data_IF_379263590407
#
_entry.id   IF_379263590407
#
_cell.length_a   1.000
_cell.length_b   1.000
_cell.length_c   1.000
_cell.angle_alpha   90.00
_cell.angle_beta   90.00
_cell.angle_gamma   90.00
#
_symmetry.space_group_name_H-M   'P 1'
#
loop_
_entity.id
_entity.type
_entity.pdbx_description
1 polymer ?
#
# COMPACT_ATOMS: atom_id res chain seq x y z
N UNK A 1 -24.94 -7.89 -40.65
CA UNK A 1 -24.89 -6.61 -40.39
C UNK A 1 -24.72 -6.61 -39.09
N UNK A 2 -23.56 -6.54 -38.18
CA UNK A 2 -23.35 -6.69 -36.72
C UNK A 2 -22.41 -5.16 -36.81
N UNK A 3 -23.34 -4.12 -35.60
CA UNK A 3 -22.44 -2.96 -35.40
C UNK A 3 -21.38 -3.62 -34.20
N UNK A 4 -20.34 -3.07 -34.22
CA UNK A 4 -19.23 -2.64 -33.81
C UNK A 4 -19.00 -1.33 -33.10
N UNK A 5 -19.92 -1.52 -31.64
CA UNK A 5 -19.55 -0.10 -30.71
C UNK A 5 -18.27 -0.16 -30.42
N UNK A 6 -17.58 0.58 -31.04
CA UNK A 6 -16.45 1.46 -30.21
C UNK A 6 -16.24 1.72 -28.99
N UNK A 7 -16.02 1.43 -28.01
CA UNK A 7 -15.99 1.89 -26.62
C UNK A 7 -14.42 2.71 -27.21
N UNK A 8 -14.30 3.95 -26.86
CA UNK A 8 -13.05 4.77 -26.07
C UNK A 8 -12.55 4.10 -25.21
N UNK A 9 -10.93 4.01 -25.81
CA UNK A 9 -10.25 2.87 -24.26
C UNK A 9 -9.80 4.56 -24.06
N UNK A 10 -9.90 5.06 -22.86
CA UNK A 10 -8.61 6.30 -22.08
C UNK A 10 -7.66 6.22 -22.41
N UNK A 11 -6.83 7.11 -22.93
CA UNK A 11 -4.89 7.40 -23.22
C UNK A 11 -5.17 7.15 -21.55
N UNK A 12 -3.95 6.32 -22.17
CA UNK A 12 -3.51 5.61 -20.57
C UNK A 12 -2.30 6.79 -19.88
N UNK A 13 -2.88 7.59 -18.77
CA UNK A 13 -1.37 8.54 -17.92
C UNK A 13 -0.76 7.35 -17.49
N UNK A 14 -0.42 5.98 -17.61
CA UNK A 14 0.27 5.25 -16.38
C UNK A 14 1.82 5.26 -17.04
N UNK A 15 2.24 6.06 -18.29
CA UNK A 15 3.99 6.05 -18.65
C UNK A 15 4.19 6.57 -17.61
N UNK A 16 4.02 7.35 -16.33
CA UNK A 16 4.76 8.14 -15.58
C UNK A 16 5.65 6.90 -14.86
N UNK A 17 5.14 6.08 -14.26
CA UNK A 17 5.42 5.03 -13.39
C UNK A 17 6.53 4.19 -13.75
N UNK A 18 7.65 4.54 -14.94
CA UNK A 18 8.38 3.61 -15.86
C UNK A 18 9.74 4.45 -15.67
N UNK A 19 9.73 5.69 -15.47
CA UNK A 19 11.11 6.65 -15.28
C UNK A 19 11.42 6.67 -13.94
N UNK A 20 12.36 6.46 -13.91
CA UNK A 20 13.36 6.49 -12.97
C UNK A 20 13.75 7.61 -12.14
N UNK A 21 13.44 8.70 -13.06
CA UNK A 21 13.84 10.29 -12.11
C UNK A 21 12.75 10.84 -12.38
N UNK A 22 11.67 10.17 -12.04
CA UNK A 22 9.78 10.75 -12.01
C UNK A 22 9.92 10.70 -10.35
N UNK A 23 10.75 10.47 -9.38
CA UNK A 23 10.66 10.22 -8.13
C UNK A 23 10.75 11.58 -7.55
N UNK A 24 9.89 12.71 -7.54
CA UNK A 24 9.62 14.03 -6.78
C UNK A 24 7.77 13.63 -6.18
N UNK A 25 8.15 13.33 -4.62
CA UNK A 25 6.89 13.21 -3.83
C UNK A 25 5.76 13.69 -4.27
N UNK A 26 4.79 13.02 -4.29
CA UNK A 26 3.33 13.33 -3.91
C UNK A 26 3.11 12.52 -2.56
N UNK A 27 3.62 13.81 -1.80
CA UNK A 27 3.01 14.27 -0.26
C UNK A 27 1.56 14.23 -0.28
N UNK A 28 0.55 13.56 -0.30
CA UNK A 28 -0.89 13.98 0.17
C UNK A 28 -0.71 15.23 1.18
N UNK A 29 -1.02 16.51 1.14
CA UNK A 29 -1.45 17.34 2.29
C UNK A 29 -2.87 16.91 3.00
N UNK A 30 -2.25 16.15 4.18
CA UNK A 30 -3.60 16.25 5.33
C UNK A 30 -3.66 17.32 6.03
N UNK A 31 -4.61 17.98 6.01
CA UNK A 31 -4.87 19.62 6.28
C UNK A 31 -5.21 19.09 8.28
N UNK A 32 -3.92 19.76 8.93
CA UNK A 32 -3.78 19.47 10.66
C UNK A 32 -4.26 20.55 10.48
N UNK A 33 -5.27 21.75 11.26
CA UNK A 33 -5.06 22.92 11.96
C UNK A 33 -4.29 23.15 13.17
N UNK A 34 -2.98 23.36 13.23
CA UNK A 34 -2.39 24.31 14.19
C UNK A 34 -2.25 25.82 14.72
N UNK A 35 -3.09 25.93 15.79
CA UNK A 35 -3.10 27.23 16.36
C UNK A 35 -1.57 27.91 16.42
N UNK A 36 -1.76 29.04 16.11
CA UNK A 36 -0.39 29.80 16.20
C UNK A 36 0.31 30.22 17.30
N UNK A 37 1.63 29.45 17.72
CA UNK A 37 2.77 30.23 18.76
C UNK A 37 3.51 31.27 17.97
N UNK A 38 3.22 32.54 18.17
CA UNK A 38 4.38 33.57 18.01
C UNK A 38 5.17 33.55 18.65
N UNK A 39 6.04 33.23 17.47
CA UNK A 39 8.00 33.33 18.17
C UNK A 39 8.32 34.69 17.25
N UNK A 40 9.20 35.53 17.44
CA UNK A 40 9.42 37.21 17.00
C UNK A 40 9.98 36.55 15.81
N UNK A 41 10.35 37.22 14.53
CA UNK A 41 11.62 36.74 13.39
C UNK A 41 12.71 37.50 13.73
N UNK A 42 13.86 37.23 13.47
CA UNK A 42 14.89 37.83 13.02
C UNK A 42 15.47 38.94 12.28
N UNK A 43 15.65 39.90 12.05
CA UNK A 43 15.83 40.73 10.93
C UNK A 43 17.14 40.46 10.34
N UNK A 44 16.69 40.81 8.79
CA UNK A 44 17.94 41.03 7.95
C UNK A 44 19.61 41.83 8.44
N UNK A 45 20.38 41.00 8.02
CA UNK A 45 21.28 41.68 8.07
C UNK A 45 21.95 42.34 7.21
N UNK A 46 22.35 43.72 7.16
CA UNK A 46 22.82 44.45 5.63
C UNK A 46 24.12 44.25 5.83
N UNK A 47 24.19 43.85 4.21
CA UNK A 47 25.48 43.48 3.78
C UNK A 47 25.88 44.93 3.12
N UNK A 48 27.06 46.18 3.77
CA UNK A 48 27.23 47.16 3.69
C UNK A 48 28.64 46.64 1.70
N UNK A 49 28.11 47.47 1.02
CA UNK A 49 28.93 47.73 -0.58
C UNK A 49 29.84 48.73 -0.05
N UNK A 50 31.19 48.31 0.12
CA UNK A 50 32.25 49.38 0.29
C UNK A 50 32.74 48.94 -0.96
N UNK A 51 32.80 50.20 -1.77
CA UNK A 51 32.90 50.20 -3.44
C UNK A 51 33.95 51.48 -3.63
N UNK A 52 35.66 50.90 -3.35
CA UNK A 52 36.78 51.31 -4.04
C UNK A 52 37.09 51.42 -5.09
N UNK A 53 36.83 52.81 -5.60
CA UNK A 53 37.01 53.60 -6.63
C UNK A 53 39.17 54.17 -6.53
N UNK A 54 39.61 53.28 -7.40
CA UNK A 54 40.92 53.65 -7.59
C UNK A 54 41.10 53.68 -9.54
N UNK A 55 41.30 54.77 -9.89
CA UNK A 55 41.69 55.24 -11.28
C UNK A 55 43.15 55.14 -11.87
N UNK A 56 42.96 54.55 -12.92
CA UNK A 56 44.13 54.52 -13.31
C UNK A 56 43.70 54.37 -15.49
N UNK A 57 44.73 55.62 -15.57
CA UNK A 57 44.97 56.78 -17.34
C UNK A 57 45.09 55.41 -18.35
N UNK A 58 44.96 55.77 -19.26
CA UNK A 58 45.02 55.48 -20.69
C UNK A 58 46.45 55.34 -21.08
N UNK A 59 46.55 54.28 -22.05
CA UNK A 59 47.46 54.38 -22.87
C UNK A 59 46.81 54.01 -24.55
N UNK A 60 47.41 54.94 -25.20
CA UNK A 60 46.86 54.37 -26.57
C UNK A 60 47.35 53.83 -27.42
N UNK A 61 46.92 52.53 -28.26
CA UNK A 61 47.64 51.73 -28.71
C UNK A 61 46.68 51.15 -30.43
N UNK A 62 47.18 51.77 -31.32
CA UNK A 62 46.23 50.76 -32.57
C UNK A 62 47.22 49.92 -33.18
N UNK A 63 46.87 48.98 -32.52
CA UNK A 63 46.99 47.47 -33.80
C UNK A 63 46.04 46.79 -33.75
N UNK A 64 45.95 46.85 -35.50
CA UNK A 64 45.01 46.45 -36.16
C UNK A 64 45.38 45.13 -35.86
N UNK A 65 44.64 44.29 -35.25
CA UNK A 65 44.48 42.66 -35.87
C UNK A 65 43.32 42.24 -36.81
N UNK A 66 44.08 41.51 -37.79
CA UNK A 66 43.14 40.74 -38.70
C UNK A 66 42.43 40.05 -38.25
N UNK A 67 41.02 39.77 -38.14
CA UNK A 67 40.30 38.64 -36.96
C UNK A 67 40.33 37.48 -38.79
N UNK A 68 40.81 36.59 -38.60
CA UNK A 68 40.88 35.12 -39.32
C UNK A 68 39.60 34.70 -38.35
N UNK A 69 38.46 34.78 -39.51
CA UNK A 69 37.18 33.91 -39.00
C UNK A 69 37.65 32.78 -39.48
N UNK A 70 37.84 32.05 -38.40
CA UNK A 70 38.10 30.29 -38.68
C UNK A 70 36.51 30.07 -38.41
N UNK A 71 35.76 29.33 -39.75
CA UNK A 71 35.04 29.24 -39.85
C UNK A 71 35.07 27.59 -39.19
N UNK A 72 34.34 27.69 -37.89
CA UNK A 72 33.80 26.66 -37.09
C UNK A 72 33.37 25.14 -38.06
N UNK A 73 33.75 24.43 -38.42
CA UNK A 73 32.99 23.20 -39.57
C UNK A 73 31.34 23.59 -38.63
N UNK A 74 30.11 23.89 -38.76
CA UNK A 74 28.71 23.50 -38.69
C UNK A 74 29.02 21.71 -38.40
N UNK A 75 28.58 21.62 -36.62
CA UNK A 75 28.89 20.38 -36.64
C UNK A 75 27.06 19.58 -37.06
N UNK A 76 27.47 18.54 -37.96
CA UNK A 76 26.40 18.46 -38.50
C UNK A 76 25.33 17.56 -37.39
N UNK A 77 24.14 18.04 -36.98
CA UNK A 77 23.67 17.25 -36.09
C UNK A 77 23.67 15.39 -36.49
N UNK A 78 24.04 15.07 -35.07
CA UNK A 78 23.84 13.22 -35.16
C UNK A 78 22.93 13.06 -35.33
N UNK A 79 22.41 12.43 -36.20
CA UNK A 79 20.91 12.08 -36.03
C UNK A 79 20.85 11.45 -34.94
N UNK A 80 19.90 11.87 -33.98
CA UNK A 80 18.87 11.71 -32.42
C UNK A 80 18.97 10.37 -32.83
N UNK A 81 19.62 9.46 -32.16
CA UNK A 81 18.95 7.88 -32.17
C UNK A 81 18.34 7.96 -31.46
N UNK A 82 16.52 8.50 -31.15
CA UNK A 82 15.79 8.52 -30.16
C UNK A 82 15.62 7.17 -30.42
N UNK A 83 16.39 6.31 -29.40
CA UNK A 83 15.91 4.89 -29.02
C UNK A 83 14.75 4.74 -29.47
N UNK A 84 14.04 3.62 -30.33
CA UNK A 84 13.14 3.15 -30.20
C UNK A 84 12.36 2.38 -28.92
N UNK A 85 12.10 2.77 -28.19
CA UNK A 85 11.54 2.26 -26.67
C UNK A 85 10.11 1.57 -26.86
N UNK A 86 9.88 0.52 -26.62
CA UNK A 86 8.39 0.00 -26.04
C UNK A 86 8.24 -0.07 -24.96
N UNK A 87 7.54 0.24 -23.70
CA UNK A 87 7.12 -0.06 -22.55
C UNK A 87 5.74 -0.53 -22.41
N UNK A 88 5.82 -1.54 -21.74
CA UNK A 88 4.97 -3.07 -21.88
C UNK A 88 4.63 -2.81 -19.78
N UNK A 89 3.10 -3.42 -19.32
CA UNK A 89 2.73 -4.02 -17.92
C UNK A 89 2.97 -5.15 -18.71
N UNK A 90 2.74 -6.39 -18.17
CA UNK A 90 2.85 -7.34 -17.92
C UNK A 90 1.75 -7.93 -16.48
N UNK A 91 1.18 -8.18 -16.35
CA UNK A 91 0.03 -8.61 -14.93
C UNK A 91 -0.05 -10.30 -15.06
N UNK A 92 -0.03 -11.00 -13.83
CA UNK A 92 -0.92 -12.40 -13.66
C UNK A 92 -1.40 -12.43 -12.08
N UNK A 93 -2.37 -13.44 -12.26
CA UNK A 93 -3.04 -13.57 -10.82
C UNK A 93 -2.38 -15.00 -10.32
N UNK A 94 -2.25 -15.50 -9.39
CA UNK A 94 -2.10 -16.97 -9.18
C UNK A 94 -3.14 -17.04 -7.35
N UNK A 95 -3.86 -17.83 -7.97
CA UNK A 95 -4.67 -17.99 -6.49
C UNK A 95 -3.79 -19.13 -5.36
N UNK A 96 -4.08 -18.78 -4.66
CA UNK A 96 -3.49 -19.80 -3.03
C UNK A 96 -4.39 -19.73 -2.22
N UNK A 97 -3.95 -21.14 -1.54
CA UNK A 97 -4.72 -21.56 -0.55
C UNK A 97 -4.30 -21.03 0.56
N UNK A 98 -4.75 -20.49 1.47
CA UNK A 98 -4.68 -19.45 2.80
C UNK A 98 -3.72 -20.86 3.57
N UNK A 99 -2.76 -20.30 4.47
CA UNK A 99 -2.28 -21.20 5.75
C UNK A 99 -2.35 -20.56 6.99
N UNK A 100 -2.31 -19.30 7.09
CA UNK A 100 -2.37 -18.51 8.80
C UNK A 100 -3.95 -18.00 8.81
N UNK A 101 -4.54 -17.82 9.68
CA UNK A 101 -5.54 -17.00 10.55
C UNK A 101 -5.18 -16.79 11.41
N UNK A 102 -5.75 -14.90 11.51
CA UNK A 102 -5.46 -13.61 12.12
C UNK A 102 -7.11 -13.60 12.50
N UNK A 103 -7.59 -13.92 13.64
CA UNK A 103 -8.61 -13.51 14.41
C UNK A 103 -8.66 -12.33 15.77
N UNK A 104 -9.53 -11.44 15.28
CA UNK A 104 -9.26 -10.32 16.21
C UNK A 104 -10.82 -10.26 17.11
N UNK A 105 -10.63 -10.47 18.38
CA UNK A 105 -11.54 -11.00 19.61
C UNK A 105 -11.67 -9.68 20.36
N UNK A 106 -12.94 -9.49 21.09
CA UNK A 106 -12.63 -8.46 22.12
C UNK A 106 -13.20 -8.59 23.22
N UNK A 107 -12.87 -8.27 23.95
CA UNK A 107 -13.73 -8.19 25.59
C UNK A 107 -14.42 -6.60 25.64
N UNK A 108 -15.28 -6.24 25.94
CA UNK A 108 -15.90 -4.74 26.09
C UNK A 108 -16.98 -5.06 27.04
N UNK A 109 -16.22 -4.16 28.19
CA UNK A 109 -17.02 -4.13 29.22
C UNK A 109 -17.34 -2.22 29.62
N UNK A 110 -18.80 -2.57 30.19
CA UNK A 110 -19.86 -1.09 30.27
C UNK A 110 -19.36 -0.47 31.93
N UNK A 111 -19.64 0.27 33.25
CA UNK A 111 -19.44 0.47 34.05
C UNK A 111 -20.05 1.74 34.65
N UNK A 112 -20.47 2.33 35.48
CA UNK A 112 -20.88 3.77 35.76
C UNK A 112 -19.31 3.93 36.37
N UNK A 113 -18.44 3.37 36.87
CA UNK A 113 -17.21 3.70 37.66
C UNK A 113 -16.27 3.10 36.36
N UNK A 114 -15.12 3.56 36.02
CA UNK A 114 -14.10 3.11 35.22
C UNK A 114 -13.38 2.00 36.20
N UNK A 115 -12.99 2.20 37.28
CA UNK A 115 -12.38 1.00 37.75
C UNK A 115 -12.66 -0.41 37.76
N UNK A 116 -14.38 -0.46 38.37
CA UNK A 116 -14.95 -1.69 38.02
C UNK A 116 -14.84 -1.47 36.69
N UNK A 117 -15.30 -1.17 35.61
CA UNK A 117 -15.26 -1.68 33.89
C UNK A 117 -13.73 -2.27 33.87
N UNK A 118 -12.86 -1.83 34.35
CA UNK A 118 -11.31 -2.40 34.30
C UNK A 118 -11.48 -3.34 34.61
N UNK A 119 -11.56 -3.83 36.14
CA UNK A 119 -11.12 -5.19 36.79
C UNK A 119 -12.36 -6.15 36.43
N UNK A 120 -13.50 -5.73 35.67
CA UNK A 120 -14.28 -6.93 35.01
C UNK A 120 -13.87 -6.78 33.86
N UNK A 121 -13.48 -5.95 33.15
CA UNK A 121 -12.77 -6.17 31.96
C UNK A 121 -11.41 -6.88 31.69
N UNK A 122 -10.25 -6.65 32.51
CA UNK A 122 -9.00 -7.47 32.74
C UNK A 122 -9.58 -8.96 33.33
N UNK A 123 -10.83 -9.20 34.43
CA UNK A 123 -11.26 -10.91 34.46
C UNK A 123 -11.78 -11.21 33.18
N UNK A 124 -12.58 -10.85 32.28
CA UNK A 124 -12.99 -11.55 31.51
C UNK A 124 -11.99 -11.89 30.31
N UNK A 125 -11.32 -10.80 30.06
CA UNK A 125 -9.89 -10.74 29.09
C UNK A 125 -8.89 -12.31 29.44
N UNK A 126 -8.66 -12.75 30.53
CA UNK A 126 -7.80 -13.22 31.41
C UNK A 126 -8.13 -14.69 30.75
N UNK A 127 -9.78 -14.93 31.07
CA UNK A 127 -10.74 -16.13 31.20
C UNK A 127 -10.95 -16.62 29.42
N UNK A 128 -11.05 -15.51 28.54
CA UNK A 128 -10.61 -15.69 27.12
C UNK A 128 -9.25 -15.86 26.86
N UNK A 129 -8.23 -15.47 26.89
CA UNK A 129 -6.97 -15.86 27.06
C UNK A 129 -6.80 -17.17 27.11
N UNK A 130 -7.33 -17.33 28.27
CA UNK A 130 -7.31 -18.84 28.96
C UNK A 130 -7.60 -20.08 27.95
N UNK A 131 -9.19 -19.70 27.73
CA UNK A 131 -9.68 -20.57 26.96
C UNK A 131 -9.35 -20.67 25.42
N UNK A 132 -8.74 -19.45 24.85
CA UNK A 132 -8.23 -19.13 23.80
C UNK A 132 -6.69 -20.32 23.41
N UNK A 133 -5.94 -20.58 24.51
CA UNK A 133 -4.67 -20.73 24.74
C UNK A 133 -4.91 -22.32 25.29
N UNK A 134 -6.23 -22.96 25.69
CA UNK A 134 -6.78 -24.55 25.89
C UNK A 134 -6.81 -25.58 24.83
N UNK A 135 -7.05 -24.53 23.37
CA UNK A 135 -7.08 -25.11 22.12
C UNK A 135 -5.90 -25.41 21.66
N UNK A 136 -5.93 -27.16 21.41
CA UNK A 136 -4.46 -27.40 21.02
C UNK A 136 -3.89 -27.63 19.89
N UNK A 137 -3.37 -26.00 19.40
CA UNK A 137 -2.71 -25.70 18.32
C UNK A 137 -1.08 -24.99 19.33
N UNK A 138 -0.78 -26.24 18.36
CA UNK A 138 0.94 -25.99 19.25
C UNK A 138 1.72 -24.33 18.68
N UNK A 139 1.23 -24.13 17.35
CA UNK A 139 1.78 -23.04 16.94
C UNK A 139 0.89 -21.73 16.99
N UNK A 140 -0.05 -21.63 17.97
CA UNK A 140 -0.41 -20.54 18.28
C UNK A 140 -0.04 -19.36 19.24
N UNK A 141 -0.62 -18.44 18.03
CA UNK A 141 0.44 -17.15 18.78
C UNK A 141 -0.71 -16.25 19.33
N UNK A 142 -0.85 -15.76 20.42
CA UNK A 142 -1.64 -14.94 21.00
C UNK A 142 -1.36 -13.76 21.96
N UNK A 143 -1.90 -12.55 21.49
CA UNK A 143 -1.04 -11.59 22.02
C UNK A 143 -2.10 -10.60 22.07
N UNK A 144 -1.97 -9.22 22.81
CA UNK A 144 -3.07 -8.02 23.24
C UNK A 144 -2.93 -7.17 21.94
N UNK A 145 -3.80 -7.01 21.62
CA UNK A 145 -3.82 -5.92 20.33
C UNK A 145 -3.99 -4.47 21.15
N UNK A 146 -5.22 -4.19 21.37
CA UNK A 146 -5.67 -2.23 21.45
C UNK A 146 -6.42 -2.86 22.67
N UNK A 147 -5.76 -2.07 23.77
CA UNK A 147 -6.47 -1.56 25.14
C UNK A 147 -7.32 -0.20 25.11
N UNK A 148 -8.35 0.16 25.46
CA UNK A 148 -8.93 1.35 25.60
C UNK A 148 -10.15 1.24 26.17
N UNK A 149 -9.87 2.87 27.13
CA UNK A 149 -10.97 3.10 28.11
C UNK A 149 -11.83 4.22 27.28
N UNK A 150 -13.09 4.50 27.28
CA UNK A 150 -13.68 5.48 26.37
C UNK A 150 -14.78 6.24 27.46
N UNK A 151 -14.79 7.24 27.62
CA UNK A 151 -15.99 8.33 28.36
C UNK A 151 -17.40 8.17 27.36
N UNK A 152 -17.98 7.06 28.08
CA UNK A 152 -19.89 7.20 27.20
C UNK A 152 -20.46 8.63 28.14
N UNK A 153 -21.07 9.18 27.05
CA UNK A 153 -22.00 9.90 27.68
C UNK A 153 -23.39 10.01 26.94
N UNK A 154 -24.38 10.14 27.61
CA UNK A 154 -26.35 10.18 27.11
C UNK A 154 -25.99 10.90 25.74
N UNK A 155 -27.02 10.56 25.12
CA UNK A 155 -27.32 11.38 23.79
C UNK A 155 -28.64 11.65 24.00
N UNK A 156 -28.98 12.96 24.06
CA UNK A 156 -30.37 13.00 24.00
C UNK A 156 -30.99 13.87 22.17
N UNK A 157 -31.82 13.04 21.49
CA UNK A 157 -32.21 13.46 19.94
C UNK A 157 -30.14 13.41 19.51
N UNK A 158 -29.97 14.48 18.89
CA UNK A 158 -28.99 14.11 18.61
C UNK A 158 -27.29 14.63 18.87
N UNK A 159 -27.69 15.68 20.18
CA UNK A 159 -26.66 16.24 20.98
C UNK A 159 -26.11 15.37 22.53
N UNK A 160 -24.82 15.33 22.31
CA UNK A 160 -24.27 14.58 23.25
C UNK A 160 -24.15 15.41 24.70
N UNK A 161 -25.13 15.04 25.70
CA UNK A 161 -24.55 15.80 26.74
C UNK A 161 -23.92 16.01 27.81
N UNK A 162 -23.01 16.79 28.15
CA UNK A 162 -21.41 17.09 29.02
C UNK A 162 -21.01 15.70 30.34
N UNK A 163 -22.71 15.53 30.40
CA UNK A 163 -22.80 14.50 31.66
C UNK A 163 -22.30 12.96 30.89
N UNK A 164 -21.49 12.68 32.45
CA UNK A 164 -20.61 11.40 32.16
C UNK A 164 -21.81 10.00 32.72
N UNK A 165 -22.41 9.17 31.60
CA UNK A 165 -23.05 7.97 31.47
C UNK A 165 -22.52 7.03 32.18
N UNK A 166 -21.21 6.96 31.90
CA UNK A 166 -20.48 5.53 32.12
C UNK A 166 -18.69 5.47 31.65
N UNK A 167 -18.35 4.00 31.57
CA UNK A 167 -17.26 4.24 30.87
C UNK A 167 -17.22 2.73 30.13
N UNK A 168 -16.57 2.82 28.97
CA UNK A 168 -16.73 1.46 28.44
C UNK A 168 -14.80 1.25 27.94
N UNK A 169 -14.93 -0.06 28.71
CA UNK A 169 -13.18 -0.95 28.55
C UNK A 169 -13.42 -1.72 27.50
N UNK A 170 -12.11 -1.60 26.01
CA UNK A 170 -12.75 -2.51 25.10
C UNK A 170 -10.75 -2.90 25.59
N UNK A 171 -10.68 -4.25 25.35
CA UNK A 171 -9.22 -5.17 24.77
C UNK A 171 -9.35 -6.02 23.95
N UNK A 172 -8.60 -5.36 23.00
CA UNK A 172 -8.50 -6.58 21.85
C UNK A 172 -7.44 -7.89 21.97
N UNK A 173 -7.61 -9.08 21.59
CA UNK A 173 -7.17 -9.95 21.48
C UNK A 173 -6.75 -10.47 20.25
N UNK A 174 -5.64 -10.51 19.97
CA UNK A 174 -4.95 -11.00 18.15
C UNK A 174 -4.41 -12.20 18.75
N UNK A 175 -5.41 -13.21 17.79
CA UNK A 175 -5.12 -14.71 17.84
C UNK A 175 -4.24 -15.12 16.63
N UNK A 176 -3.68 -15.61 16.37
CA UNK A 176 -2.87 -16.20 14.81
C UNK A 176 -2.55 -17.64 14.82
N UNK A 177 -2.90 -18.25 14.14
CA UNK A 177 -2.93 -19.76 13.96
C UNK A 177 -2.79 -20.40 12.87
N UNK A 178 -2.43 -21.58 12.42
CA UNK A 178 -1.29 -22.61 10.98
C UNK A 178 -2.85 -23.21 11.12
N UNK A 179 -3.58 -23.74 12.32
CA UNK A 179 -4.52 -24.95 11.80
C UNK A 179 -6.20 -24.02 11.58
N UNK A 180 -6.16 -23.36 10.45
CA UNK A 180 -7.16 -23.03 10.01
C UNK A 180 -8.87 -23.88 10.18
N UNK A 181 -8.95 -25.00 10.49
CA UNK A 181 -9.85 -26.46 11.24
C UNK A 181 -10.31 -25.66 12.26
N UNK A 182 -9.11 -24.96 13.38
CA UNK A 182 -9.69 -24.99 14.67
C UNK A 182 -10.66 -23.65 14.67
N UNK A 183 -10.24 -22.61 13.52
CA UNK A 183 -11.19 -21.39 14.02
C UNK A 183 -12.03 -21.14 14.57
N UNK A 184 -13.13 -22.06 14.27
CA UNK A 184 -14.28 -22.34 14.54
C UNK A 184 -14.07 -22.25 16.27
N UNK A 185 -13.56 -23.37 16.54
CA UNK A 185 -12.94 -23.96 17.98
C UNK A 185 -12.95 -22.53 19.04
N UNK A 186 -11.80 -22.19 18.49
CA UNK A 186 -11.67 -20.57 18.75
C UNK A 186 -12.52 -19.83 19.40
N UNK A 187 -13.20 -19.48 18.21
CA UNK A 187 -14.20 -18.72 18.15
C UNK A 187 -15.43 -18.81 19.32
N UNK A 188 -15.75 -20.14 19.08
CA UNK A 188 -16.59 -21.03 20.02
C UNK A 188 -16.10 -20.44 21.51
N UNK A 189 -15.00 -21.19 22.00
CA UNK A 189 -14.35 -21.28 23.24
C UNK A 189 -14.40 -19.20 23.93
N UNK A 190 -13.75 -19.20 22.86
CA UNK A 190 -13.47 -17.62 23.18
C UNK A 190 -15.00 -16.60 23.50
N UNK A 191 -16.09 -16.93 23.27
CA UNK A 191 -17.35 -16.73 23.18
C UNK A 191 -18.08 -17.19 24.76
N UNK A 192 -17.97 -18.28 24.67
CA UNK A 192 -17.91 -19.21 25.82
C UNK A 192 -17.29 -18.53 27.28
N UNK A 193 -16.15 -18.08 27.43
CA UNK A 193 -15.13 -17.56 28.26
C UNK A 193 -15.15 -15.89 28.50
N UNK A 194 -16.50 -15.40 27.92
CA UNK A 194 -16.83 -13.93 27.90
C UNK A 194 -16.91 -13.01 26.97
N UNK A 195 -15.64 -13.27 25.82
CA UNK A 195 -15.58 -12.36 24.80
C UNK A 195 -17.00 -12.26 23.95
N UNK A 196 -17.49 -11.24 23.35
CA UNK A 196 -18.18 -10.20 23.47
C UNK A 196 -18.19 -9.59 21.69
N UNK A 197 -17.12 -9.11 21.39
CA UNK A 197 -17.17 -9.17 19.91
C UNK A 197 -15.97 -9.52 19.24
N UNK A 198 -16.59 -10.22 18.21
CA UNK A 198 -15.01 -10.89 17.21
C UNK A 198 -15.78 -9.54 15.71
N UNK A 199 -14.44 -8.60 15.96
CA UNK A 199 -14.24 -7.90 14.64
C UNK A 199 -13.65 -8.66 13.30
N UNK A 200 -12.80 -9.15 13.65
CA UNK A 200 -12.48 -9.56 12.32
C UNK A 200 -11.68 -11.12 12.44
N UNK A 201 -12.00 -12.17 11.20
CA UNK A 201 -11.20 -13.30 10.54
C UNK A 201 -10.63 -13.25 9.21
N UNK A 202 -8.75 -13.14 9.24
CA UNK A 202 -8.08 -12.84 8.41
C UNK A 202 -7.37 -14.11 8.03
N UNK A 203 -7.86 -14.43 6.49
CA UNK A 203 -7.13 -15.81 6.15
C UNK A 203 -5.83 -15.05 5.39
N UNK A 204 -4.54 -15.53 5.22
CA UNK A 204 -3.46 -15.42 4.82
C UNK A 204 -2.33 -16.53 4.74
N UNK A 205 -1.06 -16.12 4.05
CA UNK A 205 -0.09 -16.85 4.04
C UNK A 205 0.94 -16.15 5.23
N UNK A 206 1.25 -17.34 5.83
CA UNK A 206 2.82 -16.84 6.70
C UNK A 206 3.82 -16.38 6.37
N UNK A 207 3.82 -17.17 4.80
CA UNK A 207 5.14 -16.72 3.70
C UNK A 207 5.07 -16.96 2.35
N UNK A 208 4.62 -15.46 1.83
CA UNK A 208 4.44 -15.65 0.31
C UNK A 208 5.65 -15.45 -0.83
N UNK A 209 6.81 -15.60 -0.14
CA UNK A 209 7.60 -15.86 -1.05
C UNK A 209 7.50 -16.79 -2.04
N UNK A 210 7.39 -18.00 -1.99
CA UNK A 210 6.59 -18.82 -3.15
C UNK A 210 5.75 -18.69 -4.09
N UNK A 211 5.06 -17.74 -3.38
CA UNK A 211 3.72 -17.33 -4.62
C UNK A 211 4.11 -16.02 -5.10
N UNK A 212 5.38 -14.76 -4.59
CA UNK A 212 5.83 -14.16 -5.09
C UNK A 212 6.45 -14.30 -6.48
N UNK A 213 7.51 -15.18 -6.29
CA UNK A 213 8.36 -16.15 -7.19
C UNK A 213 7.49 -16.73 -8.32
N UNK A 214 6.82 -17.16 -8.15
CA UNK A 214 5.43 -17.89 -9.43
C UNK A 214 4.77 -16.53 -9.99
N UNK A 215 4.13 -15.98 -9.08
CA UNK A 215 3.49 -14.51 -10.03
C UNK A 215 4.26 -13.30 -10.94
N UNK A 216 5.65 -13.06 -10.07
CA UNK A 216 6.52 -12.38 -10.86
C UNK A 216 6.81 -13.18 -12.04
N UNK A 217 7.46 -14.61 -12.20
CA UNK A 217 7.69 -15.08 -13.19
C UNK A 217 6.63 -15.38 -14.20
N UNK A 218 5.61 -15.32 -14.01
CA UNK A 218 4.18 -15.70 -14.98
C UNK A 218 4.14 -13.97 -15.63
N UNK A 219 3.49 -12.97 -14.74
CA UNK A 219 3.52 -11.41 -14.85
C UNK A 219 4.80 -11.14 -16.42
N UNK A 220 6.21 -11.53 -15.98
CA UNK A 220 7.20 -11.21 -16.89
C UNK A 220 6.90 -11.82 -17.98
N UNK A 221 6.51 -13.15 -18.12
CA UNK A 221 6.02 -13.69 -19.37
C UNK A 221 5.16 -13.17 -19.86
N UNK A 222 4.10 -12.73 -19.49
CA UNK A 222 3.37 -12.09 -20.08
C UNK A 222 3.76 -10.89 -20.82
N UNK A 223 4.25 -9.90 -19.85
CA UNK A 223 4.84 -8.67 -20.60
C UNK A 223 6.11 -8.66 -21.94
N UNK A 224 6.39 -10.44 -21.44
CA UNK A 224 7.71 -10.61 -23.02
C UNK A 224 6.61 -11.00 -24.19
N UNK A 225 5.70 -11.81 -23.61
CA UNK A 225 4.84 -12.06 -24.48
C UNK A 225 4.18 -10.72 -25.46
N UNK A 226 3.62 -9.67 -24.43
CA UNK A 226 2.71 -8.59 -25.31
C UNK A 226 4.10 -7.75 -25.73
N UNK A 227 5.23 -7.53 -25.57
CA UNK A 227 6.77 -7.06 -26.88
C UNK A 227 6.24 -8.14 -28.09
N UNK A 228 6.45 -9.34 -27.77
CA UNK A 228 6.55 -9.68 -28.93
C UNK A 228 5.06 -10.09 -29.83
N UNK A 229 4.14 -9.77 -28.98
CA UNK A 229 2.75 -9.15 -30.40
C UNK A 229 2.97 -8.06 -30.83
N UNK A 230 3.57 -6.98 -30.23
CA UNK A 230 3.88 -5.62 -30.18
C UNK A 230 4.35 -5.43 -31.95
N UNK A 231 5.87 -6.44 -31.83
CA UNK A 231 6.94 -6.60 -32.70
C UNK A 231 6.11 -7.28 -33.67
N UNK A 232 5.71 -8.59 -33.56
CA UNK A 232 5.26 -9.10 -34.93
C UNK A 232 3.83 -8.42 -35.52
N UNK A 233 3.07 -7.57 -34.83
CA UNK A 233 2.24 -6.35 -35.42
C UNK A 233 2.64 -5.57 -36.20
N UNK A 234 4.15 -5.29 -35.98
CA UNK A 234 5.08 -4.21 -36.63
C UNK A 234 5.83 -4.54 -37.97
N UNK A 235 5.75 -5.94 -37.52
CA UNK A 235 6.82 -6.43 -39.27
C UNK A 235 5.98 -7.23 -40.22
N UNK A 236 4.27 -6.95 -39.52
CA UNK A 236 3.63 -7.63 -40.67
C UNK A 236 3.51 -6.99 -41.77
N UNK A 237 4.15 -6.17 -42.29
CA UNK A 237 4.65 -5.42 -43.19
C UNK A 237 5.46 -4.92 -43.69
N UNK A 238 6.45 -5.66 -43.41
CA UNK A 238 7.82 -5.08 -43.41
C UNK A 238 9.21 -6.18 -43.68
N UNK A 239 9.88 -5.93 -45.11
CA UNK A 239 10.44 -6.49 -45.29
C UNK A 239 12.23 -6.63 -44.64
N UNK A 240 12.01 -5.90 -43.44
CA UNK A 240 13.17 -6.24 -42.62
C UNK A 240 12.49 -6.72 -41.07
N UNK A 241 12.70 -7.85 -40.58
CA UNK A 241 12.32 -8.19 -39.47
C UNK A 241 12.68 -7.17 -38.31
N UNK A 242 11.79 -6.38 -37.71
CA UNK A 242 12.22 -5.65 -36.41
C UNK A 242 12.55 -7.01 -35.44
N UNK A 243 13.23 -6.65 -34.61
CA UNK A 243 13.89 -7.47 -33.39
C UNK A 243 13.73 -6.47 -31.96
N UNK A 244 13.99 -7.27 -30.61
CA UNK A 244 13.90 -6.23 -29.71
C UNK A 244 14.70 -6.90 -28.76
N UNK A 245 15.49 -5.95 -27.69
CA UNK A 245 16.12 -6.47 -27.04
C UNK A 245 15.55 -5.60 -25.36
N UNK A 246 15.53 -6.47 -24.25
CA UNK A 246 14.88 -5.82 -23.43
C UNK A 246 15.78 -5.07 -22.63
N UNK A 247 15.62 -3.85 -22.30
CA UNK A 247 16.42 -2.77 -21.53
C UNK A 247 16.70 -2.34 -20.27
N UNK A 248 15.26 -3.28 -19.49
CA UNK A 248 14.93 -3.01 -17.97
C UNK A 248 13.77 -3.64 -17.82
N UNK A 249 13.27 -3.98 -16.72
CA UNK A 249 12.53 -4.45 -15.85
C UNK A 249 12.13 -3.86 -14.49
N UNK A 250 11.42 -3.88 -14.65
CA UNK A 250 10.79 -3.55 -12.97
C UNK A 250 9.39 -4.00 -12.32
N UNK A 251 9.60 -4.15 -10.92
CA UNK A 251 8.24 -4.55 -10.18
C UNK A 251 7.23 -3.44 -9.89
N UNK A 252 6.38 -3.17 -10.96
CA UNK A 252 5.62 -2.03 -10.72
C UNK A 252 4.78 -2.24 -9.62
N UNK A 253 4.22 -3.13 -8.99
CA UNK A 253 3.50 -3.53 -7.82
C UNK A 253 2.94 -5.12 -7.69
N UNK A 254 3.13 -5.03 -6.41
CA UNK A 254 2.53 -6.70 -6.46
C UNK A 254 1.60 -6.05 -4.64
N UNK A 255 0.11 -6.83 -5.47
CA UNK A 255 -0.94 -6.68 -4.82
C UNK A 255 -1.29 -7.90 -4.11
N UNK A 256 -1.51 -7.80 -2.53
CA UNK A 256 -2.24 -9.53 -1.90
C UNK A 256 -3.11 -8.92 -1.48
N UNK A 257 -4.13 -9.61 -2.09
CA UNK A 257 -5.73 -9.71 -1.01
C UNK A 257 -6.08 -10.76 -0.29
N UNK A 258 -5.73 -10.54 0.82
CA UNK A 258 -6.13 -11.55 1.71
C UNK A 258 -7.46 -11.42 2.02
N UNK A 259 -8.07 -13.09 2.24
CA UNK A 259 -9.44 -13.53 2.29
C UNK A 259 -10.01 -12.79 3.57
N UNK A 260 -10.89 -11.96 3.51
CA UNK A 260 -11.72 -11.17 5.31
C UNK A 260 -13.11 -12.07 5.15
N UNK A 261 -13.47 -12.51 6.18
CA UNK A 261 -15.18 -12.38 6.30
C UNK A 261 -15.15 -11.39 7.32
N UNK A 262 -16.19 -10.25 6.50
CA UNK A 262 -16.33 -9.17 7.23
C UNK A 262 -18.12 -9.82 8.29
N UNK A 263 -17.70 -10.34 9.57
CA UNK A 263 -19.12 -10.29 9.89
C UNK A 263 -19.30 -8.69 10.22
N UNK A 264 -20.40 -8.83 10.35
CA UNK A 264 -21.65 -7.37 10.69
C UNK A 264 -22.02 -7.84 12.10
N UNK A 265 -21.44 -7.94 13.16
CA UNK A 265 -22.08 -7.80 14.54
C UNK A 265 -22.44 -8.84 15.33
N UNK A 266 -21.81 -9.87 15.02
CA UNK A 266 -22.24 -11.28 15.65
C UNK A 266 -23.53 -10.53 16.67
N UNK A 267 -24.70 -11.15 16.67
CA UNK A 267 -25.67 -10.60 17.81
C UNK A 267 -26.01 -11.72 18.54
N UNK A 268 -25.66 -11.82 19.63
CA UNK A 268 -25.63 -12.98 20.59
C UNK A 268 -27.09 -14.01 20.37
N UNK A 269 -26.89 -15.11 19.36
CA UNK A 269 -28.13 -15.72 19.30
C UNK A 269 -27.60 -17.03 20.51
N UNK A 270 -28.96 -18.18 21.17
CA UNK A 270 -28.59 -18.91 21.82
C UNK A 270 -28.10 -19.65 21.01
N UNK A 271 -27.05 -20.63 22.18
CA UNK A 271 -26.12 -22.30 21.43
C UNK A 271 -26.85 -22.64 20.78
N UNK A 272 -26.64 -23.43 19.23
CA UNK A 272 -26.60 -24.41 18.59
C UNK A 272 -25.21 -25.34 19.21
N UNK A 273 -25.19 -26.59 19.03
CA UNK A 273 -24.41 -27.22 19.86
C UNK A 273 -23.11 -27.70 18.70
N UNK A 274 -23.29 -27.01 17.37
CA UNK A 274 -22.37 -26.94 16.40
C UNK A 274 -21.57 -26.22 16.40
N UNK A 275 -20.08 -26.66 16.02
CA UNK A 275 -18.90 -25.19 16.07
C UNK A 275 -19.22 -24.47 15.01
N UNK A 276 -19.00 -23.09 14.58
CA UNK A 276 -19.06 -22.36 14.02
C UNK A 276 -18.56 -22.47 12.99
N UNK A 277 -19.22 -22.77 11.89
CA UNK A 277 -18.69 -23.18 10.15
C UNK A 277 -17.37 -21.99 10.05
N UNK A 278 -16.30 -21.98 9.64
CA UNK A 278 -15.50 -21.12 8.77
C UNK A 278 -14.70 -21.49 7.89
N UNK A 279 -14.89 -21.68 6.99
CA UNK A 279 -14.17 -21.79 5.53
C UNK A 279 -13.24 -20.73 4.70
N UNK A 280 -12.20 -21.36 4.82
CA UNK A 280 -10.82 -20.20 3.96
C UNK A 280 -11.25 -20.18 2.63
N UNK A 281 -11.49 -18.98 1.74
CA UNK A 281 -11.46 -19.80 0.60
C UNK A 281 -9.81 -19.44 -0.15
N UNK A 282 -10.16 -18.96 -1.58
CA UNK A 282 -9.00 -19.29 -2.20
C UNK A 282 -8.31 -17.28 -2.56
N UNK A 283 -7.11 -16.81 -2.06
CA UNK A 283 -6.41 -15.88 -1.83
C UNK A 283 -5.77 -15.69 -3.49
N UNK A 284 -5.73 -14.60 -3.48
CA UNK A 284 -5.13 -13.93 -5.21
C UNK A 284 -4.00 -13.12 -4.66
N UNK A 285 -2.93 -13.39 -5.32
CA UNK A 285 -1.95 -12.71 -5.14
C UNK A 285 -1.65 -12.27 -6.64
N UNK A 286 -1.61 -11.19 -7.03
CA UNK A 286 -1.54 -10.35 -8.55
C UNK A 286 -0.06 -10.12 -8.44
N UNK A 287 0.90 -10.03 -9.34
CA UNK A 287 1.61 -9.03 -9.68
C UNK A 287 1.99 -7.95 -11.16
N UNK A 288 2.37 -7.01 -11.32
CA UNK A 288 2.55 -6.53 -12.45
C UNK A 288 4.14 -5.87 -12.50
N UNK A 289 4.38 -6.10 -13.65
CA UNK A 289 5.65 -6.15 -13.64
C UNK A 289 5.66 -4.53 -14.91
N UNK A 290 7.13 -4.20 -15.20
CA UNK A 290 7.16 -2.82 -16.58
C UNK A 290 8.07 -3.55 -17.21
N UNK A 291 7.93 -3.64 -18.22
CA UNK A 291 9.03 -4.29 -19.11
C UNK A 291 9.28 -3.27 -20.49
N UNK A 292 10.85 -2.92 -20.51
CA UNK A 292 10.98 -1.99 -21.46
C UNK A 292 12.15 -2.61 -22.57
N UNK A 293 11.75 -2.50 -23.89
CA UNK A 293 12.60 -3.11 -24.69
C UNK A 293 12.48 -2.12 -25.89
N UNK A 294 13.87 -2.42 -25.95
CA UNK A 294 14.36 -1.47 -27.45
C UNK A 294 14.09 -1.80 -28.57
N UNK A 295 13.61 -1.65 -29.72
CA UNK A 295 13.61 -2.16 -31.24
C UNK A 295 14.68 -1.84 -31.84
N UNK A 296 15.39 -3.13 -32.40
CA UNK A 296 16.70 -3.49 -32.96
C UNK A 296 16.03 -3.09 -34.96
#
# INVERSE_FOLDING_TARGET
MALISRTAVPLCSACDLCDPLSKKSVFAASSVLASPLNKPIPKPVKVDANMNRSSFFIVSGLLSILSVAQAQPAATPTPDQSSRIISVYGTATVHVAPNLATITIAVVTQNKDALQAQQENAKRSTAVINAVKGVSDPAMEVSTGEYTIVVQHPVEGTVRTPEIAGYQVTNSISVKMRDLSKVGEVLDQSTLAGANSVSNVIFGLENNEASRREVLSAATADAVARVQAIVRGLNANDASPLRFRTIDISEAGLEYTPWRTTNQQMRTFALPAASTPVEAGKMDVTATVCLRAELL
#
